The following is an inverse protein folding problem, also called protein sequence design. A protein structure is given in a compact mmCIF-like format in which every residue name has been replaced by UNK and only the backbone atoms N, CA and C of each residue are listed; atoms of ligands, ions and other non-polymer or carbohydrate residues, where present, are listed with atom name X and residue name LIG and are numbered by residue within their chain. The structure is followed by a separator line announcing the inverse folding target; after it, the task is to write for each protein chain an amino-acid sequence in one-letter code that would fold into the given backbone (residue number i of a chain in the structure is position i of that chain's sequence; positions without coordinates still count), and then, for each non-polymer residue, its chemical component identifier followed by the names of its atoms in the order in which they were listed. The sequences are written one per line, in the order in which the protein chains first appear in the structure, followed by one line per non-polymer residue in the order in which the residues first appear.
data_IF_577673941429
#
_entry.id   IF_577673941429
#
_cell.length_a   1.000
_cell.length_b   1.000
_cell.length_c   1.000
_cell.angle_alpha   90.00
_cell.angle_beta   90.00
_cell.angle_gamma   90.00
#
_symmetry.space_group_name_H-M   'P 1'
#
loop_
_entity.id
_entity.type
_entity.pdbx_description
1 polymer ?
#
# COMPACT_ATOMS: atom_id res chain seq x y z
N UNK A 1 -17.93 11.00 3.93
CA UNK A 1 -17.38 10.37 3.64
C UNK A 1 -17.84 9.68 1.99
N UNK A 2 -18.79 9.20 1.60
CA UNK A 2 -19.61 8.80 0.72
C UNK A 2 -18.86 9.49 -0.48
N UNK A 3 -19.42 10.87 -0.44
CA UNK A 3 -19.07 12.17 -0.92
C UNK A 3 -17.34 11.61 -1.55
N UNK A 4 -16.44 11.64 -0.99
CA UNK A 4 -14.75 11.06 -1.41
C UNK A 4 -15.03 9.92 -2.51
N UNK A 5 -15.63 8.58 -1.36
CA UNK A 5 -15.81 7.31 -2.60
C UNK A 5 -16.36 7.70 -4.15
N UNK A 6 -17.28 8.53 -3.58
CA UNK A 6 -17.58 8.88 -4.91
C UNK A 6 -16.97 9.36 -6.33
N UNK A 7 -16.64 10.29 -5.84
CA UNK A 7 -14.80 11.19 -6.43
C UNK A 7 -14.31 10.42 -7.09
N UNK A 8 -13.70 9.41 -6.37
CA UNK A 8 -12.74 8.39 -6.74
C UNK A 8 -13.03 7.42 -7.71
N UNK A 9 -14.87 7.04 -7.79
CA UNK A 9 -15.34 6.35 -8.49
C UNK A 9 -15.33 7.06 -10.17
N UNK A 10 -15.90 8.25 -10.19
CA UNK A 10 -16.25 9.42 -11.02
C UNK A 10 -14.88 9.37 -11.76
N UNK A 11 -13.59 9.89 -11.16
CA UNK A 11 -12.31 10.23 -11.44
C UNK A 11 -12.02 8.82 -12.48
N UNK A 12 -11.93 7.50 -11.77
CA UNK A 12 -11.69 6.92 -12.82
C UNK A 12 -12.67 6.60 -14.00
N UNK A 13 -13.76 6.27 -14.00
CA UNK A 13 -14.33 6.27 -15.07
C UNK A 13 -14.42 7.57 -16.38
N UNK A 14 -13.91 8.96 -15.96
CA UNK A 14 -13.39 9.72 -17.11
C UNK A 14 -12.29 9.80 -17.15
N UNK A 15 -11.34 8.67 -16.86
CA UNK A 15 -9.43 8.30 -17.16
C UNK A 15 -9.27 8.92 -18.82
N UNK A 16 -10.24 8.55 -19.47
CA UNK A 16 -9.80 8.39 -20.79
C UNK A 16 -10.14 10.23 -21.23
N UNK A 17 -10.90 10.71 -20.99
CA UNK A 17 -11.13 12.45 -20.88
C UNK A 17 -9.97 13.17 -19.96
N UNK A 18 -9.70 12.79 -19.15
CA UNK A 18 -8.47 12.99 -18.30
C UNK A 18 -7.25 13.18 -18.86
N UNK A 19 -7.14 12.22 -20.07
CA UNK A 19 -5.95 12.02 -20.97
C UNK A 19 -5.54 13.26 -21.32
N UNK A 20 -6.56 14.30 -22.04
CA UNK A 20 -6.51 15.17 -22.87
C UNK A 20 -6.45 16.66 -22.00
N UNK A 21 -6.72 16.96 -20.61
CA UNK A 21 -6.49 17.70 -20.09
C UNK A 21 -5.72 17.61 -18.31
N UNK A 22 -3.92 17.58 -19.15
CA UNK A 22 -2.60 17.61 -18.53
C UNK A 22 -2.87 18.15 -16.66
N UNK A 23 -2.97 19.23 -16.69
CA UNK A 23 -3.31 20.48 -15.44
C UNK A 23 -4.55 19.53 -14.37
N UNK A 24 -5.63 18.99 -15.03
CA UNK A 24 -6.60 18.37 -14.09
C UNK A 24 -5.99 16.92 -13.66
N UNK A 25 -5.33 16.11 -14.33
CA UNK A 25 -4.63 14.87 -14.23
C UNK A 25 -3.83 15.33 -13.15
N UNK A 26 -2.89 16.35 -12.81
CA UNK A 26 -2.02 16.16 -12.02
C UNK A 26 -2.32 16.29 -10.84
N UNK A 27 -3.61 17.37 -10.82
CA UNK A 27 -4.61 17.87 -9.43
C UNK A 27 -5.31 16.52 -9.10
N UNK A 28 -5.71 15.30 -9.67
CA UNK A 28 -6.54 14.45 -9.90
C UNK A 28 -4.98 13.45 -8.94
N UNK A 29 -4.35 13.43 -9.22
CA UNK A 29 -2.92 12.29 -8.83
C UNK A 29 -2.61 13.04 -7.16
N UNK A 30 -2.56 14.41 -7.30
CA UNK A 30 -2.21 15.00 -6.10
C UNK A 30 -3.06 14.71 -4.92
N UNK A 31 -4.55 14.70 -5.32
CA UNK A 31 -6.11 14.40 -4.54
C UNK A 31 -6.04 13.03 -4.23
N UNK A 32 -5.68 11.90 -5.43
CA UNK A 32 -5.37 10.57 -4.96
C UNK A 32 -4.10 10.11 -4.05
N UNK A 33 -2.97 10.63 -4.23
CA UNK A 33 -2.35 10.82 -2.89
C UNK A 33 -2.48 11.05 -1.66
N UNK A 34 -3.10 12.08 -1.33
CA UNK A 34 -3.16 13.10 -0.46
C UNK A 34 -4.50 12.20 0.55
N UNK A 35 -5.61 11.18 -0.30
CA UNK A 35 -6.26 10.20 0.37
C UNK A 35 -5.75 8.57 0.59
N UNK A 36 -4.73 8.32 0.19
CA UNK A 36 -3.61 7.23 0.31
C UNK A 36 -2.88 7.96 1.45
N UNK A 37 -2.59 8.58 1.65
CA UNK A 37 -1.49 8.85 2.85
C UNK A 37 -2.60 9.46 4.16
N UNK A 38 -4.39 9.28 4.14
CA UNK A 38 -5.17 9.69 4.52
C UNK A 38 -4.81 9.36 6.54
N UNK A 39 -4.68 9.84 7.18
CA UNK A 39 -4.19 9.49 8.78
C UNK A 39 -5.51 9.77 9.68
N UNK A 40 -6.33 8.92 10.43
CA UNK A 40 -6.54 9.44 11.58
C UNK A 40 -5.92 9.75 13.35
N UNK A 41 -6.14 10.40 13.15
CA UNK A 41 -5.58 11.05 14.90
C UNK A 41 -6.99 10.80 16.06
N UNK A 42 -7.73 10.06 15.61
CA UNK A 42 -8.52 9.73 16.47
C UNK A 42 -9.10 8.43 17.26
N UNK A 43 -9.76 8.37 18.02
CA UNK A 43 -9.27 7.11 18.73
C UNK A 43 -10.60 6.54 18.68
N UNK A 44 -11.71 6.88 17.33
CA UNK A 44 -13.12 6.69 16.70
C UNK A 44 -12.57 5.34 15.84
N UNK A 45 -13.11 4.08 16.44
CA UNK A 45 -12.98 3.12 15.42
C UNK A 45 -14.04 2.78 14.22
N UNK A 46 -14.66 3.89 14.08
CA UNK A 46 -15.99 4.61 13.00
C UNK A 46 -14.67 4.73 12.07
N UNK A 47 -14.16 5.92 12.19
CA UNK A 47 -13.23 6.75 11.52
C UNK A 47 -11.85 6.20 11.31
N UNK A 48 -11.35 5.12 12.15
CA UNK A 48 -10.38 4.78 11.84
C UNK A 48 -10.46 3.49 10.39
N UNK A 49 -11.78 3.11 10.65
CA UNK A 49 -12.07 1.83 9.14
C UNK A 49 -12.68 2.63 8.40
N UNK A 50 -12.91 3.79 8.40
CA UNK A 50 -13.56 4.47 7.25
C UNK A 50 -12.45 5.39 6.89
N UNK A 51 -11.42 5.70 7.37
CA UNK A 51 -9.99 5.94 6.69
C UNK A 51 -9.27 5.12 5.90
N UNK A 52 -9.44 3.51 6.66
CA UNK A 52 -8.90 2.53 5.77
C UNK A 52 -9.34 2.07 4.54
N UNK A 53 -10.83 2.19 4.28
CA UNK A 53 -11.61 2.58 3.20
C UNK A 53 -11.37 3.40 2.07
N UNK A 54 -11.06 4.49 2.67
CA UNK A 54 -10.63 5.27 1.69
C UNK A 54 -9.37 5.45 0.67
N UNK A 55 -8.40 4.60 1.71
CA UNK A 55 -7.44 4.66 1.27
C UNK A 55 -7.29 3.22 -0.05
N UNK A 56 -7.89 2.29 0.51
CA UNK A 56 -8.11 1.38 -0.61
C UNK A 56 -8.65 1.90 -1.50
N UNK A 57 -9.69 2.14 -1.58
CA UNK A 57 -10.64 3.14 -2.99
C UNK A 57 -9.88 4.14 -3.60
N UNK A 58 -8.63 4.70 -2.82
CA UNK A 58 -7.91 6.01 -3.66
C UNK A 58 -6.74 4.80 -4.48
N UNK A 59 -6.10 3.90 -3.70
CA UNK A 59 -5.22 3.03 -4.22
C UNK A 59 -6.00 2.29 -5.57
N UNK A 60 -7.07 1.65 -5.33
CA UNK A 60 -7.38 1.43 -6.62
C UNK A 60 -7.77 2.38 -7.43
N UNK A 61 -8.22 3.54 -7.71
CA UNK A 61 -8.51 4.13 -8.57
C UNK A 61 -6.94 4.63 -9.46
N UNK A 62 -6.00 4.71 -8.41
CA UNK A 62 -4.60 5.07 -9.30
C UNK A 62 -4.73 3.92 -10.23
N UNK A 63 -4.35 2.52 -9.61
CA UNK A 63 -4.57 1.42 -10.54
C UNK A 63 -5.43 1.54 -11.81
N UNK A 64 -6.63 1.73 -11.52
CA UNK A 64 -7.46 1.81 -12.77
C UNK A 64 -7.19 3.25 -13.44
N UNK A 65 -6.64 4.07 -13.23
CA UNK A 65 -6.47 5.19 -14.41
C UNK A 65 -4.74 4.46 -14.54
N UNK A 66 -3.89 4.37 -14.00
CA UNK A 66 -2.45 3.72 -14.35
C UNK A 66 -3.35 2.68 -16.01
N UNK A 67 -4.47 1.69 -16.18
CA UNK A 67 -4.48 0.71 -17.44
C UNK A 67 -5.17 1.88 -17.83
N UNK A 68 -6.43 3.17 -17.66
CA UNK A 68 -7.07 3.86 -18.52
C UNK A 68 -6.44 4.63 -19.62
N UNK A 69 -5.23 5.22 -18.67
CA UNK A 69 -4.32 6.30 -19.71
C UNK A 69 -2.65 6.40 -19.28
N UNK A 70 -2.39 5.16 -19.46
CA UNK A 70 -0.66 4.44 -19.35
C UNK A 70 0.30 5.30 -19.94
N UNK A 71 0.31 5.62 -20.80
CA UNK A 71 1.23 6.36 -21.96
C UNK A 71 1.02 7.92 -21.43
N UNK A 72 -0.38 8.23 -21.00
CA UNK A 72 -0.04 9.65 -20.41
C UNK A 72 0.41 10.15 -19.00
N UNK A 73 0.70 8.55 -18.26
CA UNK A 73 0.97 8.35 -16.88
C UNK A 73 2.58 8.01 -16.79
N UNK A 74 2.76 7.68 -18.32
CA UNK A 74 4.07 7.11 -18.51
C UNK A 74 5.28 8.34 -18.64
N UNK A 75 4.50 9.70 -19.08
CA UNK A 75 5.25 10.57 -19.41
C UNK A 75 5.52 11.48 -18.45
N UNK A 76 4.89 11.03 -17.33
CA UNK A 76 5.35 11.99 -16.16
C UNK A 76 5.39 10.39 -14.68
N UNK A 77 6.07 9.71 -15.51
CA UNK A 77 6.66 8.53 -14.68
C UNK A 77 7.35 8.42 -13.67
N UNK A 78 8.07 9.17 -13.63
CA UNK A 78 9.75 9.70 -12.99
C UNK A 78 8.80 10.65 -11.51
N UNK A 79 8.55 11.39 -11.76
CA UNK A 79 7.42 12.27 -10.96
C UNK A 79 6.55 11.16 -9.83
N UNK A 80 5.89 10.74 -10.57
CA UNK A 80 5.11 9.71 -9.87
C UNK A 80 5.93 8.44 -9.17
N UNK A 81 6.72 8.08 -9.40
CA UNK A 81 7.78 7.23 -8.78
C UNK A 81 8.45 7.78 -7.69
N UNK A 82 8.91 8.92 -7.98
CA UNK A 82 10.13 9.95 -7.02
C UNK A 82 8.70 10.20 -5.91
N UNK A 83 7.78 10.35 -6.08
CA UNK A 83 6.45 11.23 -5.01
C UNK A 83 6.21 9.71 -4.46
N UNK A 84 5.76 8.66 -4.82
CA UNK A 84 5.90 6.98 -4.15
C UNK A 84 6.95 6.65 -3.00
N UNK A 85 8.26 6.91 -3.70
CA UNK A 85 9.20 6.35 -2.86
C UNK A 85 9.56 7.42 -2.03
N UNK A 86 8.67 8.77 -2.10
CA UNK A 86 8.80 9.37 -0.49
C UNK A 86 7.75 9.02 0.19
N UNK A 87 7.06 8.91 0.00
CA UNK A 87 5.67 8.07 0.85
C UNK A 87 6.13 7.08 1.57
N UNK A 88 6.78 6.11 0.62
CA UNK A 88 7.10 4.66 1.78
C UNK A 88 8.25 4.69 2.46
N UNK A 89 9.21 5.42 1.82
CA UNK A 89 10.89 6.11 2.75
C UNK A 89 10.14 6.93 4.19
N UNK A 90 9.08 7.44 3.78
CA UNK A 90 8.71 8.54 5.24
C UNK A 90 7.90 7.53 6.09
N UNK A 91 7.45 6.34 5.45
CA UNK A 91 6.64 5.57 6.54
C UNK A 91 4.87 6.27 6.97
N UNK A 92 4.73 6.93 5.32
CA UNK A 92 3.48 7.75 5.28
C UNK A 92 2.09 6.65 4.98
N UNK A 93 2.80 5.78 4.65
CA UNK A 93 1.53 4.50 4.07
C UNK A 93 2.09 2.87 4.78
N UNK A 94 1.20 2.70 5.49
CA UNK A 94 1.20 1.28 5.78
C UNK A 94 1.71 -0.15 4.18
N UNK A 95 1.64 -0.82 5.15
CA UNK A 95 2.26 -2.10 3.87
C UNK A 95 1.36 -2.26 2.45
N UNK A 96 -0.09 -2.63 3.20
CA UNK A 96 -0.61 -2.92 1.99
C UNK A 96 -1.24 -1.52 0.87
N UNK A 97 -1.12 -0.29 1.31
CA UNK A 97 -1.21 1.06 0.50
C UNK A 97 0.42 0.68 -0.29
N UNK A 98 1.61 0.30 0.65
CA UNK A 98 2.79 0.41 -0.20
C UNK A 98 2.78 -0.68 -1.38
N UNK A 99 2.17 -1.68 -1.34
CA UNK A 99 1.86 -2.68 -2.35
C UNK A 99 0.73 -2.13 -3.50
N UNK A 100 0.63 -1.43 -3.20
CA UNK A 100 -1.25 -0.90 -4.09
C UNK A 100 -0.35 0.33 -4.88
N UNK A 101 0.59 0.91 -4.56
CA UNK A 101 1.39 2.15 -5.24
C UNK A 101 2.31 1.42 -6.28
N UNK A 102 2.84 0.39 -5.57
CA UNK A 102 3.92 -0.41 -6.63
C UNK A 102 3.52 -1.25 -7.50
N UNK A 103 1.73 -1.95 -6.96
CA UNK A 103 0.91 -2.31 -8.18
C UNK A 103 0.52 -1.21 -9.63
N UNK A 104 0.08 -0.13 -8.94
CA UNK A 104 -0.30 1.01 -9.85
C UNK A 104 1.24 1.29 -10.82
N UNK A 105 2.31 1.96 -10.28
CA UNK A 105 3.71 1.71 -11.25
C UNK A 105 3.50 0.92 -12.17
N UNK A 106 3.88 -0.63 -11.64
CA UNK A 106 3.55 -1.84 -13.01
C UNK A 106 2.60 -1.32 -13.42
N UNK A 107 1.47 -1.35 -13.51
CA UNK A 107 0.53 -0.72 -14.22
C UNK A 107 0.26 0.06 -14.92
N UNK A 108 0.84 0.97 -14.67
CA UNK A 108 1.45 2.07 -15.61
C UNK A 108 2.31 1.21 -16.88
N UNK A 109 3.44 0.88 -16.40
CA UNK A 109 4.21 0.28 -17.37
C UNK A 109 3.57 -0.52 -18.36
N UNK A 110 3.06 -1.77 -17.56
CA UNK A 110 2.46 -2.94 -18.32
C UNK A 110 1.22 -2.52 -19.31
N UNK A 111 0.34 -1.59 -19.39
CA UNK A 111 -0.55 -1.38 -19.95
C UNK A 111 0.04 -0.44 -21.07
N UNK A 112 0.84 0.06 -21.18
CA UNK A 112 1.47 1.13 -22.11
C UNK A 112 1.87 0.93 -23.30
N UNK A 113 2.45 1.63 -24.53
CA UNK A 113 2.86 1.00 -25.54
C UNK A 113 4.33 1.02 -25.23
N UNK A 114 4.89 0.99 -24.50
CA UNK A 114 6.30 1.32 -24.29
C UNK A 114 6.90 -0.14 -24.45
N UNK A 115 8.45 -0.06 -25.54
CA UNK A 115 8.96 -0.74 -25.36
C UNK A 115 9.27 -2.21 -24.71
N UNK A 116 9.78 -3.34 -24.62
CA UNK A 116 9.67 -4.53 -23.92
C UNK A 116 10.64 -3.88 -23.35
N UNK A 117 12.28 -3.80 -23.50
CA UNK A 117 13.23 -3.25 -22.61
C UNK A 117 13.23 -2.31 -21.83
N UNK A 118 11.99 -1.41 -21.92
CA UNK A 118 11.40 -0.37 -20.73
C UNK A 118 10.68 -1.00 -20.19
N UNK A 119 10.30 -1.57 -20.15
CA UNK A 119 8.97 -2.91 -19.32
C UNK A 119 9.78 -3.32 -18.15
N UNK A 120 10.82 -3.85 -18.55
CA UNK A 120 11.68 -4.98 -18.35
C UNK A 120 12.51 -4.00 -17.13
N UNK A 121 13.07 -3.00 -17.44
CA UNK A 121 14.18 -1.77 -16.84
C UNK A 121 12.92 -1.64 -15.68
N UNK A 122 11.46 -0.84 -15.59
CA UNK A 122 10.81 -0.63 -14.48
C UNK A 122 10.09 -1.95 -13.59
N UNK A 123 10.02 -3.13 -14.50
CA UNK A 123 9.56 -3.87 -13.90
C UNK A 123 10.91 -4.96 -12.86
N UNK A 124 11.79 -4.87 -13.35
CA UNK A 124 13.01 -4.86 -12.20
C UNK A 124 13.27 -4.17 -11.21
N UNK A 125 13.08 -2.87 -10.86
CA UNK A 125 13.36 -1.62 -10.15
C UNK A 125 12.38 -1.78 -9.28
N UNK A 126 11.41 -2.83 -9.48
CA UNK A 126 10.19 -3.10 -8.19
C UNK A 126 10.30 -4.60 -7.57
N UNK A 127 10.36 -5.14 -8.59
CA UNK A 127 10.26 -6.51 -8.29
C UNK A 127 11.78 -7.22 -7.67
N UNK A 128 12.96 -6.65 -8.51
CA UNK A 128 14.54 -7.45 -8.21
C UNK A 128 14.56 -6.95 -6.71
N UNK A 129 14.33 -6.16 -5.69
CA UNK A 129 14.67 -5.25 -4.16
C UNK A 129 13.70 -6.97 -3.52
N UNK A 130 12.28 -7.08 -4.21
CA UNK A 130 11.38 -7.98 -3.47
C UNK A 130 11.90 -9.25 -3.27
N UNK A 131 12.39 -9.94 -4.48
CA UNK A 131 13.07 -11.21 -4.91
C UNK A 131 14.32 -10.98 -3.84
N UNK A 132 15.00 -10.18 -4.11
CA UNK A 132 16.02 -10.24 -2.84
C UNK A 132 15.93 -10.32 -1.35
N UNK A 133 15.30 -9.79 -1.10
CA UNK A 133 14.35 -9.75 0.35
C UNK A 133 14.07 -11.14 0.44
N UNK A 134 12.76 -11.87 -0.15
CA UNK A 134 12.50 -13.30 0.19
C UNK A 134 13.82 -14.28 -0.02
N UNK A 135 14.88 -13.95 -0.78
CA UNK A 135 15.84 -14.53 -1.03
C UNK A 135 17.17 -14.43 0.54
N UNK A 136 16.43 -13.17 0.60
CA UNK A 136 18.34 -13.20 1.85
C UNK A 136 17.92 -14.06 3.24
N UNK A 137 19.34 -14.48 3.77
CA UNK A 137 19.42 -15.21 4.85
C UNK A 137 18.36 -15.66 6.10
N UNK A 138 17.78 -14.08 6.47
CA UNK A 138 17.39 -13.80 7.28
C UNK A 138 15.79 -14.57 6.95
N UNK A 139 15.31 -14.26 5.90
CA UNK A 139 13.46 -14.61 5.72
C UNK A 139 14.23 -16.35 5.17
N UNK A 140 14.81 -16.89 4.81
CA UNK A 140 15.27 -18.36 4.89
C UNK A 140 15.28 -18.87 5.89
N UNK A 141 15.87 -17.97 6.81
CA UNK A 141 15.79 -18.45 8.57
C UNK A 141 14.66 -18.91 9.07
N UNK A 142 13.58 -17.90 8.99
CA UNK A 142 12.63 -17.54 9.76
C UNK A 142 11.74 -18.91 9.03
N UNK A 143 12.03 -19.42 8.10
CA UNK A 143 11.21 -20.14 6.60
C UNK A 143 11.57 -22.10 7.17
N UNK A 144 12.36 -21.67 7.73
CA UNK A 144 13.54 -23.01 8.33
C UNK A 144 12.44 -24.21 9.21
N UNK A 145 11.88 -23.63 9.94
CA UNK A 145 11.17 -24.17 10.76
C UNK A 145 9.93 -23.45 11.19
N UNK A 146 8.40 -24.32 11.82
CA UNK A 146 7.87 -23.71 12.16
C UNK A 146 8.12 -22.75 13.67
N UNK A 147 8.69 -22.93 14.14
CA UNK A 147 9.39 -22.32 15.73
C UNK A 147 9.87 -21.05 15.51
N UNK A 148 10.85 -20.72 14.54
CA UNK A 148 11.55 -19.27 13.72
C UNK A 148 10.10 -18.80 13.21
N UNK A 149 9.01 -19.16 12.72
CA UNK A 149 8.14 -18.54 12.11
C UNK A 149 7.19 -17.93 12.98
N UNK A 150 6.99 -18.67 14.41
CA UNK A 150 5.82 -18.56 14.99
C UNK A 150 6.62 -17.07 15.71
N UNK A 151 7.83 -17.43 16.30
CA UNK A 151 8.77 -16.36 16.94
C UNK A 151 8.32 -14.90 15.71
N UNK A 152 9.01 -15.24 14.84
CA UNK A 152 8.78 -13.93 13.69
C UNK A 152 7.60 -13.45 13.89
N UNK A 153 6.32 -14.20 13.36
CA UNK A 153 5.13 -13.89 13.73
C UNK A 153 4.32 -13.14 15.52
N UNK A 154 5.35 -13.45 15.98
CA UNK A 154 4.98 -13.08 17.33
C UNK A 154 3.87 -13.90 18.24
N UNK A 155 3.83 -14.96 18.07
CA UNK A 155 2.90 -15.93 18.35
C UNK A 155 3.06 -16.43 19.43
N UNK A 156 4.51 -16.59 19.52
CA UNK A 156 5.34 -17.30 21.33
C UNK A 156 4.78 -16.06 22.40
N UNK A 157 5.31 -14.65 21.89
CA UNK A 157 5.14 -13.21 22.64
C UNK A 157 3.67 -13.41 22.86
N UNK A 158 2.70 -13.88 21.73
CA UNK A 158 1.34 -13.31 22.59
C UNK A 158 1.00 -14.86 23.55
N UNK A 159 1.57 -15.85 23.52
CA UNK A 159 1.26 -17.03 24.45
C UNK A 159 2.09 -16.64 25.92
N UNK A 160 3.34 -15.38 26.08
CA UNK A 160 3.84 -15.04 27.00
C UNK A 160 2.72 -14.53 27.82
N UNK A 161 1.59 -13.26 26.51
CA UNK A 161 1.17 -12.25 27.69
C UNK A 161 -0.14 -13.21 28.27
N UNK A 162 -0.71 -14.30 27.35
CA UNK A 162 -1.87 -14.48 28.22
C UNK A 162 -1.55 -15.74 28.87
N UNK A 163 -0.68 -16.05 29.28
CA UNK A 163 0.22 -16.57 30.54
C UNK A 163 0.47 -15.99 31.38
N UNK A 164 1.11 -14.61 31.34
CA UNK A 164 0.86 -13.68 32.37
C UNK A 164 -0.47 -13.25 33.12
N UNK A 165 -1.57 -12.74 31.97
CA UNK A 165 -2.67 -12.82 32.37
C UNK A 165 -3.74 -13.64 33.34
N UNK A 166 -3.18 -15.23 33.29
CA UNK A 166 -3.87 -16.21 34.16
C UNK A 166 -3.19 -15.93 34.94
N UNK A 167 -2.02 -16.04 35.09
CA UNK A 167 -1.35 -15.80 36.89
C UNK A 167 -1.88 -14.98 37.21
N UNK A 168 -2.13 -13.36 36.70
CA UNK A 168 -2.48 -12.53 37.67
C UNK A 168 -3.99 -12.73 37.54
N UNK A 169 -4.94 -13.40 37.12
CA UNK A 169 -5.97 -13.72 37.72
C UNK A 169 -6.03 -14.53 39.04
N UNK A 170 -5.27 -15.77 38.55
CA UNK A 170 -4.84 -16.64 39.85
C UNK A 170 -4.79 -16.25 41.62
N UNK A 171 -3.81 -15.01 41.20
CA UNK A 171 -3.13 -14.61 42.57
C UNK A 171 -4.12 -13.34 42.84
N UNK A 172 -5.28 -12.77 42.47
CA UNK A 172 -6.32 -12.21 42.71
C UNK A 172 -7.52 -12.93 43.28
N UNK A 173 -7.50 -14.47 43.15
CA UNK A 173 -8.32 -15.55 44.09
C UNK A 173 -7.93 -16.01 44.98
N UNK A 174 -6.58 -15.39 45.84
CA UNK A 174 -5.99 -16.56 46.80
C UNK A 174 -6.01 -15.43 47.81
N UNK A 175 -6.78 -13.76 47.85
CA UNK A 175 -6.77 -13.10 48.85
C UNK A 175 -8.02 -12.35 48.96
N UNK A 176 -9.11 -13.24 48.88
CA UNK A 176 -10.18 -12.75 49.66
C UNK A 176 -10.53 -13.89 50.67
#
# INVERSE_FOLDING_TARGET
MFIIKHQLSVIAAYGDMLSVYPNSLLRVLDQAFTFVTRHSNANDMVEIHANIEIRSKASATLIKLGCSMPDVLLSIYDGIASSINNLITNGKVALKEKARLLEFLLTICHCSKAPLEWKIAIFNTIVVPVVAEWNSVKTAGILTSTATFMDEVGITALNSYGTLLMVGFSNKSIHE
#
